data_IF_590394018818
#
_entry.id   IF_590394018818
#
_cell.length_a   1.000
_cell.length_b   1.000
_cell.length_c   1.000
_cell.angle_alpha   90.00
_cell.angle_beta   90.00
_cell.angle_gamma   90.00
#
_symmetry.space_group_name_H-M   'P 1'
#
loop_
_entity.id
_entity.type
_entity.pdbx_description
1 polymer ?
#
# COMPACT_ATOMS: atom_id res chain seq x y z
N UNK A 1 4.90 4.98 -38.15
CA UNK A 1 4.09 4.74 -37.12
C UNK A 1 4.43 3.48 -35.96
N UNK A 2 4.15 2.30 -36.51
CA UNK A 2 4.15 1.09 -35.47
C UNK A 2 5.48 1.08 -34.44
N UNK A 3 6.68 1.56 -34.74
CA UNK A 3 7.71 1.92 -34.00
C UNK A 3 7.54 2.63 -32.67
N UNK A 4 7.06 3.84 -33.18
CA UNK A 4 7.23 4.54 -31.98
C UNK A 4 6.23 4.21 -30.34
N UNK A 5 5.13 3.12 -30.98
CA UNK A 5 4.32 3.05 -29.97
C UNK A 5 5.01 1.98 -29.35
N UNK A 6 6.23 0.89 -29.71
CA UNK A 6 6.76 -0.20 -29.21
C UNK A 6 7.67 0.71 -28.30
N UNK A 7 8.29 1.92 -28.66
CA UNK A 7 9.55 2.50 -27.73
C UNK A 7 8.74 3.40 -26.47
N UNK A 8 7.58 3.67 -27.01
CA UNK A 8 6.76 4.09 -25.35
C UNK A 8 6.70 3.13 -24.56
N UNK A 9 5.38 2.04 -24.99
CA UNK A 9 5.38 0.88 -24.21
C UNK A 9 6.93 0.40 -23.56
N UNK A 10 7.51 0.13 -24.29
CA UNK A 10 9.17 -0.12 -23.53
C UNK A 10 9.83 0.91 -22.59
N UNK A 11 10.00 2.08 -22.61
CA UNK A 11 10.42 3.05 -21.32
C UNK A 11 9.42 3.20 -20.74
N UNK A 12 7.64 3.27 -21.01
CA UNK A 12 6.89 2.72 -19.95
C UNK A 12 7.25 2.43 -18.79
N UNK A 13 7.27 0.47 -19.41
CA UNK A 13 7.55 -0.66 -18.79
C UNK A 13 8.49 -0.08 -17.79
N UNK A 14 9.59 -0.08 -18.61
CA UNK A 14 10.74 0.26 -17.62
C UNK A 14 10.84 1.28 -16.12
N UNK A 15 10.27 2.07 -16.40
CA UNK A 15 9.90 3.63 -15.86
C UNK A 15 8.78 2.58 -14.58
N UNK A 16 8.02 2.25 -14.74
CA UNK A 16 6.90 1.45 -14.08
C UNK A 16 7.77 0.62 -12.76
N UNK A 17 8.80 -0.22 -13.63
CA UNK A 17 9.21 -1.43 -12.77
C UNK A 17 10.74 -0.71 -11.87
N UNK A 18 11.36 0.37 -12.42
CA UNK A 18 12.26 0.98 -11.91
C UNK A 18 11.57 1.88 -10.62
N UNK A 19 10.02 2.32 -10.27
CA UNK A 19 9.82 3.19 -9.37
C UNK A 19 8.92 2.29 -8.59
N UNK A 20 8.99 0.90 -8.79
CA UNK A 20 8.10 -0.22 -8.09
C UNK A 20 9.16 -1.05 -7.81
N UNK A 21 10.72 -1.20 -8.06
CA UNK A 21 11.37 -1.28 -7.23
C UNK A 21 12.19 -0.63 -5.98
N UNK A 22 12.25 0.79 -6.15
CA UNK A 22 12.80 1.70 -5.48
C UNK A 22 11.82 1.73 -4.30
N UNK A 23 10.23 1.85 -4.51
CA UNK A 23 9.45 1.75 -3.77
C UNK A 23 9.56 0.59 -2.69
N UNK A 24 9.37 -0.31 -3.20
CA UNK A 24 10.08 -1.64 -2.59
C UNK A 24 11.07 -1.42 -1.18
N UNK A 25 12.35 -1.28 -1.84
CA UNK A 25 13.45 -1.30 -1.36
C UNK A 25 13.14 -0.33 -0.21
N UNK A 26 12.69 1.06 -0.48
CA UNK A 26 12.17 1.84 0.73
C UNK A 26 10.89 1.57 1.83
N UNK A 27 9.85 0.67 1.58
CA UNK A 27 9.40 -0.16 1.88
C UNK A 27 9.95 -1.42 2.96
N UNK A 28 10.89 -2.00 2.33
CA UNK A 28 12.04 -3.70 2.68
C UNK A 28 12.78 -2.58 4.35
N UNK A 29 13.13 -1.13 3.92
CA UNK A 29 14.18 -0.74 4.58
C UNK A 29 13.71 -0.22 6.11
N UNK A 30 11.74 0.19 6.19
CA UNK A 30 11.15 0.06 7.08
C UNK A 30 11.87 -0.96 8.32
N UNK A 31 12.00 -0.37 9.70
CA UNK A 31 12.09 -1.23 11.10
C UNK A 31 10.82 -1.57 11.73
N UNK A 32 10.29 -0.24 11.24
CA UNK A 32 8.32 -0.34 11.84
C UNK A 32 7.70 -0.86 11.36
N UNK A 33 6.64 -1.60 11.90
CA UNK A 33 5.86 -2.80 11.38
C UNK A 33 4.68 -2.12 10.35
N UNK A 34 4.38 -2.60 9.79
CA UNK A 34 3.19 -2.59 8.55
C UNK A 34 2.20 -1.54 9.14
N UNK A 35 1.24 -0.76 9.30
CA UNK A 35 0.03 -0.04 9.91
C UNK A 35 -0.86 -0.77 9.78
N UNK A 36 -1.54 -0.51 11.14
CA UNK A 36 -2.69 -1.64 11.01
C UNK A 36 -3.75 -0.58 10.41
N UNK A 37 -3.50 0.14 10.13
CA UNK A 37 -5.07 0.69 8.96
C UNK A 37 -4.71 0.27 7.57
N UNK A 38 -3.20 -0.68 7.09
CA UNK A 38 -3.11 -0.63 5.77
C UNK A 38 -3.00 -2.64 5.70
N UNK A 39 -4.03 -3.43 6.85
CA UNK A 39 -4.13 -4.67 7.09
C UNK A 39 -5.56 -4.88 6.38
N UNK A 40 -5.74 -5.63 5.43
CA UNK A 40 -7.15 -6.09 5.02
C UNK A 40 -8.52 -6.20 6.28
N UNK A 41 -9.54 -5.43 6.09
CA UNK A 41 -10.69 -5.14 7.08
C UNK A 41 -11.15 -7.26 7.36
N UNK A 42 -10.54 -8.28 6.19
CA UNK A 42 -11.18 -8.79 5.90
C UNK A 42 -10.17 -10.38 6.02
N UNK A 43 -10.44 -11.31 5.94
CA UNK A 43 -9.18 -12.46 6.13
C UNK A 43 -9.13 -12.82 4.25
N UNK A 44 -8.50 -12.11 3.34
CA UNK A 44 -8.30 -12.51 2.16
C UNK A 44 -8.20 -14.15 1.82
N UNK A 45 -7.86 -14.75 2.40
CA UNK A 45 -8.69 -15.98 1.96
C UNK A 45 -9.47 -16.97 2.21
N UNK A 46 -10.90 -16.47 3.39
CA UNK A 46 -11.80 -16.59 3.50
C UNK A 46 -12.84 -15.70 3.90
N UNK A 47 -12.55 -14.61 3.18
CA UNK A 47 -13.49 -13.97 3.27
C UNK A 47 -14.02 -13.07 4.95
N UNK A 48 -13.83 -14.04 5.34
CA UNK A 48 -14.33 -14.36 7.13
C UNK A 48 -14.01 -12.32 7.36
N UNK A 49 -14.77 -11.54 7.91
CA UNK A 49 -14.63 -10.06 8.79
C UNK A 49 -13.74 -10.11 10.46
N UNK A 50 -13.18 -9.82 10.34
CA UNK A 50 -12.31 -9.95 11.67
C UNK A 50 -13.31 -8.97 12.22
N UNK A 51 -13.62 -9.36 13.73
CA UNK A 51 -14.51 -8.07 14.82
C UNK A 51 -13.74 -6.87 14.90
N UNK A 52 -13.81 -5.91 14.67
CA UNK A 52 -12.86 -5.14 14.95
C UNK A 52 -12.32 -4.53 16.06
N UNK A 53 -11.12 -5.04 16.67
CA UNK A 53 -9.99 -4.73 17.46
C UNK A 53 -10.26 -3.28 17.97
N UNK A 54 -11.68 -3.24 19.10
CA UNK A 54 -11.60 -2.27 19.72
C UNK A 54 -10.29 -1.53 20.28
N UNK A 55 -9.19 -1.37 19.94
CA UNK A 55 -7.90 -0.94 20.39
C UNK A 55 -8.04 0.45 20.02
N UNK A 56 -7.30 1.40 21.26
CA UNK A 56 -7.87 3.06 21.41
C UNK A 56 -7.37 3.67 20.97
N UNK A 57 -7.21 3.41 18.95
CA UNK A 57 -6.53 4.09 17.39
C UNK A 57 -8.24 4.66 17.54
N UNK A 58 -9.33 4.06 17.79
CA UNK A 58 -10.62 4.55 17.05
C UNK A 58 -11.32 5.91 17.67
N UNK A 59 -10.74 6.39 18.78
CA UNK A 59 -11.32 7.70 19.24
C UNK A 59 -11.18 8.70 18.22
N UNK A 60 -12.08 9.37 17.87
CA UNK A 60 -11.90 10.26 16.97
C UNK A 60 -11.16 11.59 17.37
N UNK A 61 -10.17 11.93 16.28
CA UNK A 61 -9.01 12.79 17.07
C UNK A 61 -9.64 14.10 17.34
N UNK A 62 -11.39 14.19 16.70
CA UNK A 62 -11.96 15.21 17.01
C UNK A 62 -12.11 15.43 18.76
N UNK A 63 -12.18 14.21 19.39
CA UNK A 63 -12.46 14.79 20.94
C UNK A 63 -11.05 14.83 21.56
N UNK A 64 -9.84 14.55 21.33
CA UNK A 64 -8.82 15.14 21.71
C UNK A 64 -8.56 16.92 21.84
N UNK A 65 -9.55 17.26 21.21
CA UNK A 65 -8.56 18.75 20.90
C UNK A 65 -9.38 19.73 22.23
N UNK A 66 -8.80 19.77 23.30
CA UNK A 66 -9.19 20.32 24.48
C UNK A 66 -8.26 20.89 25.77
#
# INVERSE_FOLDING_TARGET
>A
MPRLIHCIQMVHHCTIRGNTEELRQMAASREVPRPLSTLPMFNVRTGERLPPNVDLAQVPLILDQH
#
